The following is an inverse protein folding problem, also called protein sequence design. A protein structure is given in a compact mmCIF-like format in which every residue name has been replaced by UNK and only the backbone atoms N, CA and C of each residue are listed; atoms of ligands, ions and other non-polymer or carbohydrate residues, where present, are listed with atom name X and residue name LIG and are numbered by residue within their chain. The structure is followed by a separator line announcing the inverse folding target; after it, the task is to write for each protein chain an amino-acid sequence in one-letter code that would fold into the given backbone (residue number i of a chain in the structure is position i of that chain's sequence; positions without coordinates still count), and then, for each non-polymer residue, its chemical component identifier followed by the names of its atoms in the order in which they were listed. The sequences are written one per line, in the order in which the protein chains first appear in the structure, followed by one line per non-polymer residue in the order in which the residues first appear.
data_IF_338699405097
#
_entry.id   IF_338699405097
#
_cell.length_a   1.000
_cell.length_b   1.000
_cell.length_c   1.000
_cell.angle_alpha   90.00
_cell.angle_beta   90.00
_cell.angle_gamma   90.00
#
_symmetry.space_group_name_H-M   'P 1'
#
loop_
_entity.id
_entity.type
_entity.pdbx_description
1 polymer ?
#
# COMPACT_ATOMS: atom_id res chain seq x y z
N UNK A 1 26.65 -27.06 -30.29
CA UNK A 1 26.88 -26.45 -29.84
C UNK A 1 26.02 -25.71 -29.03
N UNK A 2 26.28 -25.50 -27.64
CA UNK A 2 25.13 -25.30 -26.58
C UNK A 2 24.62 -23.89 -27.06
N UNK A 3 23.57 -23.48 -26.76
CA UNK A 3 23.26 -22.09 -27.69
C UNK A 3 23.31 -21.48 -26.12
N UNK A 4 24.07 -20.47 -26.08
CA UNK A 4 24.71 -19.75 -24.45
C UNK A 4 23.61 -19.04 -24.37
N UNK A 5 22.81 -19.30 -23.33
CA UNK A 5 21.68 -18.42 -22.84
C UNK A 5 21.76 -16.72 -22.85
N UNK A 6 21.40 -15.58 -23.38
CA UNK A 6 21.79 -14.33 -23.19
C UNK A 6 20.74 -13.95 -21.73
N UNK A 7 21.65 -14.19 -20.92
CA UNK A 7 21.23 -13.62 -19.41
C UNK A 7 20.19 -12.47 -20.06
N UNK A 8 20.44 -11.98 -20.71
CA UNK A 8 20.14 -10.32 -20.48
C UNK A 8 19.01 -10.11 -21.45
N UNK A 9 18.36 -11.46 -21.85
CA UNK A 9 17.48 -10.88 -23.14
C UNK A 9 16.63 -10.87 -21.59
N UNK A 10 15.28 -9.95 -23.01
CA UNK A 10 13.61 -9.52 -22.22
C UNK A 10 13.25 -11.01 -22.04
N UNK A 11 13.28 -12.26 -22.38
CA UNK A 11 12.66 -13.55 -22.16
C UNK A 11 13.36 -13.90 -20.84
N UNK A 12 15.06 -14.02 -20.58
CA UNK A 12 15.44 -14.29 -19.43
C UNK A 12 15.23 -13.56 -18.33
N UNK A 13 15.03 -12.25 -18.22
CA UNK A 13 14.89 -11.39 -17.38
C UNK A 13 13.22 -11.46 -16.72
N UNK A 14 12.52 -11.35 -17.61
CA UNK A 14 10.73 -12.44 -17.56
C UNK A 14 10.79 -13.51 -16.58
N UNK A 15 11.82 -14.54 -16.77
CA UNK A 15 11.96 -15.57 -15.70
C UNK A 15 12.30 -15.34 -14.82
N UNK A 16 13.19 -14.78 -14.60
CA UNK A 16 13.39 -14.72 -13.39
C UNK A 16 12.81 -13.62 -12.46
N UNK A 17 11.98 -12.58 -12.90
CA UNK A 17 10.77 -11.87 -11.91
C UNK A 17 10.12 -13.09 -11.44
N UNK A 18 9.79 -13.91 -12.34
CA UNK A 18 8.66 -15.30 -11.69
C UNK A 18 9.30 -15.56 -10.46
N UNK A 19 10.41 -16.25 -10.38
CA UNK A 19 11.33 -16.99 -9.27
C UNK A 19 11.20 -16.00 -8.17
N UNK A 20 11.74 -14.97 -8.16
CA UNK A 20 12.12 -14.10 -6.91
C UNK A 20 10.57 -13.81 -6.19
N UNK A 21 10.91 -14.40 -4.83
CA UNK A 21 9.65 -14.46 -3.93
C UNK A 21 9.64 -12.67 -3.66
N UNK A 22 8.05 -12.29 -3.75
CA UNK A 22 7.58 -10.99 -3.38
C UNK A 22 7.66 -10.84 -1.88
N UNK A 23 8.16 -9.55 -1.48
CA UNK A 23 7.89 -8.97 -0.57
C UNK A 23 6.41 -9.23 0.56
N UNK A 24 6.04 -9.65 1.49
CA UNK A 24 4.21 -9.23 1.51
C UNK A 24 4.01 -8.56 2.14
N UNK A 25 3.21 -7.56 2.13
CA UNK A 25 2.33 -6.06 2.23
C UNK A 25 1.29 -6.27 3.04
N UNK A 26 1.05 -5.39 4.33
CA UNK A 26 -0.09 -5.84 4.78
C UNK A 26 -1.18 -5.09 4.00
N UNK A 27 -1.26 -3.89 3.58
CA UNK A 27 -2.01 -2.63 3.34
C UNK A 27 -2.28 -2.75 1.71
N UNK A 28 -1.57 -3.18 1.19
CA UNK A 28 -1.68 -3.09 -0.44
C UNK A 28 -2.34 -4.60 -0.69
N UNK A 29 -1.94 -5.83 0.10
CA UNK A 29 -1.94 -7.34 -0.19
C UNK A 29 -3.39 -7.35 0.43
N UNK A 30 -3.85 -6.62 1.20
CA UNK A 30 -5.32 -6.89 2.45
C UNK A 30 -6.45 -5.76 1.78
N UNK A 31 -5.75 -4.49 1.15
CA UNK A 31 -6.87 -3.87 0.98
C UNK A 31 -6.97 -2.99 -0.73
N UNK A 32 -5.96 -3.16 -1.40
CA UNK A 32 -5.56 -2.85 -2.90
C UNK A 32 -5.68 -4.41 -3.71
N UNK A 33 -6.84 -5.18 -3.50
CA UNK A 33 -6.24 -6.47 -4.12
C UNK A 33 -6.83 -6.47 -5.76
N UNK A 34 -8.04 -5.32 -6.08
CA UNK A 34 -8.18 -5.20 -7.39
C UNK A 34 -7.19 -4.61 -8.41
N UNK A 35 -6.20 -5.51 -9.07
CA UNK A 35 -5.61 -4.90 -9.39
C UNK A 35 -5.66 -5.05 -11.08
N UNK A 36 -5.08 -3.52 -11.48
CA UNK A 36 -5.67 -3.67 -13.25
C UNK A 36 -4.57 -2.50 -13.38
N UNK A 37 -4.46 -3.25 -14.93
CA UNK A 37 -2.88 -2.29 -15.90
C UNK A 37 -3.80 -1.41 -16.96
N UNK A 38 -3.01 -0.15 -17.37
CA UNK A 38 -3.73 0.79 -18.35
C UNK A 38 -2.96 0.91 -19.23
N UNK A 39 -3.54 1.20 -20.38
CA UNK A 39 -2.97 1.68 -21.79
C UNK A 39 -2.26 2.74 -21.74
N UNK A 40 -2.65 3.75 -21.06
CA UNK A 40 -2.17 5.15 -20.95
C UNK A 40 -1.57 5.09 -19.77
N UNK A 41 -0.66 6.78 -19.60
CA UNK A 41 0.07 7.12 -18.86
C UNK A 41 -0.93 7.66 -17.78
N UNK A 42 -2.70 8.02 -18.19
CA UNK A 42 -3.32 8.67 -17.35
C UNK A 42 -4.19 7.47 -17.14
N UNK A 43 -4.73 7.66 -15.42
CA UNK A 43 -5.99 6.34 -15.30
C UNK A 43 -7.11 7.44 -14.66
N UNK A 44 -8.09 7.22 -15.50
CA UNK A 44 -9.67 8.05 -15.35
C UNK A 44 -10.53 6.69 -14.45
N UNK A 45 -11.28 7.52 -14.03
CA UNK A 45 -11.75 6.98 -12.66
C UNK A 45 -12.98 7.47 -12.62
N UNK A 46 -14.06 6.73 -12.78
CA UNK A 46 -15.69 7.24 -12.38
C UNK A 46 -15.77 7.17 -10.96
N UNK A 47 -15.99 8.15 -10.50
CA UNK A 47 -16.42 7.93 -9.05
C UNK A 47 -18.17 8.35 -9.02
N UNK A 48 -18.75 7.32 -8.58
CA UNK A 48 -20.00 7.12 -8.19
C UNK A 48 -20.49 7.33 -7.09
N UNK A 49 -20.92 8.67 -6.01
CA UNK A 49 -21.74 8.35 -5.04
C UNK A 49 -23.20 7.69 -5.08
N UNK A 50 -23.36 6.92 -4.26
CA UNK A 50 -24.62 5.79 -4.29
C UNK A 50 -25.61 6.72 -3.04
N UNK A 51 -26.78 6.40 -2.88
CA UNK A 51 -27.81 7.48 -2.27
C UNK A 51 -28.61 6.04 -1.57
N UNK A 52 -29.29 6.49 -0.45
CA UNK A 52 -30.02 5.48 0.43
C UNK A 52 -31.54 5.91 -0.12
N UNK A 53 -31.55 6.37 -1.05
CA UNK A 53 -33.06 6.54 -0.99
C UNK A 53 -34.02 5.19 -1.72
N UNK A 54 -35.13 5.22 -1.16
CA UNK A 54 -36.32 4.55 -0.71
C UNK A 54 -37.38 4.52 -2.26
N UNK A 55 -38.10 3.10 -2.59
CA UNK A 55 -38.58 3.87 -3.67
C UNK A 55 -40.27 4.38 -2.97
N UNK A 56 -40.51 5.11 -3.73
CA UNK A 56 -42.31 5.75 -3.20
C UNK A 56 -43.18 4.64 -3.38
N UNK A 57 -43.56 4.62 -2.18
CA UNK A 57 -45.13 4.42 -2.27
C UNK A 57 -45.97 5.07 -3.47
N UNK A 58 -47.23 4.25 -4.46
CA UNK A 58 -47.95 4.90 -5.29
C UNK A 58 -48.91 4.30 -5.55
N UNK A 59 -50.25 5.57 -5.70
CA UNK A 59 -51.36 4.44 -6.23
C UNK A 59 -51.31 3.53 -6.90
N UNK A 60 -52.47 2.38 -6.84
CA UNK A 60 -52.25 1.55 -8.20
C UNK A 60 -52.84 2.35 -9.43
N UNK A 61 -53.30 3.67 -9.41
CA UNK A 61 -54.12 4.32 -10.59
C UNK A 61 -53.27 5.09 -10.98
N UNK A 62 -52.33 5.65 -10.21
CA UNK A 62 -50.81 6.86 -10.45
C UNK A 62 -49.81 6.38 -11.33
N UNK A 63 -49.55 6.65 -12.00
CA UNK A 63 -48.11 6.23 -12.49
C UNK A 63 -47.06 6.19 -11.73
N UNK A 64 -45.88 5.67 -11.72
CA UNK A 64 -44.86 5.62 -10.98
C UNK A 64 -43.96 6.47 -10.90
N UNK A 65 -43.16 6.92 -9.81
CA UNK A 65 -42.32 8.08 -9.55
C UNK A 65 -40.73 7.79 -9.74
N UNK A 66 -40.44 9.01 -10.93
CA UNK A 66 -39.29 8.30 -11.45
C UNK A 66 -38.11 8.61 -10.46
N UNK A 67 -37.07 7.84 -10.21
CA UNK A 67 -36.16 7.48 -9.80
C UNK A 67 -34.94 8.53 -9.96
N UNK A 68 -34.63 9.71 -9.64
CA UNK A 68 -33.44 10.43 -10.40
C UNK A 68 -31.89 9.75 -10.37
N UNK A 69 -31.22 9.31 -11.25
CA UNK A 69 -30.15 8.74 -11.60
C UNK A 69 -29.07 10.00 -10.58
N UNK A 70 -28.36 9.13 -10.70
CA UNK A 70 -27.09 9.89 -9.75
C UNK A 70 -25.91 9.58 -10.50
N UNK A 71 -25.39 11.46 -10.66
CA UNK A 71 -24.46 11.95 -11.37
C UNK A 71 -23.17 10.98 -10.92
N UNK A 72 -22.07 11.03 -11.68
CA UNK A 72 -20.96 10.75 -11.63
C UNK A 72 -19.98 11.73 -11.93
N UNK A 73 -18.63 11.97 -11.10
CA UNK A 73 -17.53 12.89 -11.48
C UNK A 73 -16.18 11.62 -11.56
N UNK A 74 -15.46 11.95 -12.85
CA UNK A 74 -14.85 11.61 -13.54
C UNK A 74 -13.84 11.94 -12.97
N UNK A 75 -12.39 11.71 -12.12
CA UNK A 75 -11.26 12.19 -11.77
C UNK A 75 -9.77 11.53 -12.90
N UNK A 76 -9.17 12.13 -12.95
CA UNK A 76 -7.95 11.81 -14.18
C UNK A 76 -6.84 12.00 -12.84
N UNK A 77 -6.06 10.65 -12.97
CA UNK A 77 -4.81 10.82 -12.00
C UNK A 77 -3.68 10.44 -12.73
N UNK A 78 -2.24 10.61 -12.44
CA UNK A 78 -1.27 10.74 -12.94
C UNK A 78 -0.64 9.74 -12.52
N UNK A 79 -0.45 8.25 -12.49
CA UNK A 79 0.22 7.51 -12.02
C UNK A 79 1.96 8.09 -11.64
N UNK A 80 2.37 7.84 -10.29
CA UNK A 80 3.81 8.38 -10.46
C UNK A 80 4.63 7.43 -10.76
N UNK A 81 5.82 7.72 -11.60
CA UNK A 81 7.17 6.78 -12.02
C UNK A 81 7.65 6.39 -11.09
N UNK A 82 8.18 5.14 -10.92
CA UNK A 82 9.00 4.63 -9.43
C UNK A 82 10.27 3.97 -11.06
N UNK A 83 10.89 4.27 -10.62
CA UNK A 83 12.35 3.74 -11.36
C UNK A 83 13.26 4.06 -10.42
N UNK A 84 13.80 2.64 -9.82
CA UNK A 84 15.40 2.60 -9.28
C UNK A 84 16.12 1.66 -10.14
N UNK A 85 17.42 2.00 -10.15
CA UNK A 85 18.57 1.27 -11.07
C UNK A 85 19.79 0.80 -10.11
N UNK A 86 20.17 -0.36 -10.72
CA UNK A 86 21.81 -0.86 -10.14
C UNK A 86 22.72 -0.66 -11.41
N UNK A 87 23.76 -0.52 -11.07
CA UNK A 87 25.03 -0.05 -11.76
C UNK A 87 25.66 -1.61 -11.63
N UNK A 88 26.03 -2.71 -12.38
CA UNK A 88 27.00 -3.37 -12.53
C UNK A 88 28.41 -2.91 -13.33
N UNK A 89 29.86 -2.67 -13.03
CA UNK A 89 30.78 -2.23 -13.03
C UNK A 89 31.64 -3.84 -13.74
N UNK A 90 32.85 -3.91 -14.54
CA UNK A 90 33.93 -4.90 -14.42
C UNK A 90 34.41 -5.24 -13.54
N UNK A 91 34.91 -4.73 -12.72
CA UNK A 91 35.48 -4.73 -11.28
C UNK A 91 35.16 -5.40 -10.12
N UNK A 92 33.49 -5.72 -10.16
CA UNK A 92 32.84 -5.84 -9.28
C UNK A 92 32.22 -7.12 -9.63
N UNK A 93 32.26 -7.88 -11.05
CA UNK A 93 32.72 -9.12 -11.45
C UNK A 93 34.08 -9.93 -11.20
N UNK A 94 35.07 -8.86 -11.35
CA UNK A 94 36.53 -9.43 -11.26
C UNK A 94 36.51 -10.00 -9.30
N UNK A 95 35.93 -9.09 -9.07
CA UNK A 95 36.17 -9.45 -7.50
C UNK A 95 35.21 -10.85 -6.66
N UNK A 96 35.28 -11.54 -5.85
CA UNK A 96 34.39 -12.43 -5.23
C UNK A 96 33.38 -12.04 -4.83
N UNK A 97 31.86 -12.36 -5.11
CA UNK A 97 31.13 -11.86 -4.28
C UNK A 97 30.62 -12.34 -2.95
N UNK A 98 30.01 -11.53 -2.11
CA UNK A 98 29.97 -11.74 -0.45
C UNK A 98 29.00 -13.45 -0.59
N UNK A 99 29.14 -14.10 0.31
CA UNK A 99 29.16 -15.46 0.30
C UNK A 99 29.63 -16.59 -0.41
N UNK A 100 30.53 -16.10 -1.77
CA UNK A 100 31.21 -17.29 -2.43
C UNK A 100 32.24 -17.73 -1.62
N UNK A 101 32.43 -19.12 -1.52
CA UNK A 101 33.57 -19.84 -1.28
C UNK A 101 34.88 -19.32 -1.73
N UNK A 102 35.67 -19.40 -1.28
CA UNK A 102 37.28 -19.19 -1.53
C UNK A 102 37.72 -19.59 -2.89
N UNK A 103 37.65 -20.94 -2.50
CA UNK A 103 37.90 -21.89 -4.04
C UNK A 103 36.74 -21.90 -4.58
N UNK A 104 35.97 -21.44 -4.88
CA UNK A 104 35.34 -21.17 -5.88
C UNK A 104 35.58 -21.18 -7.19
N UNK A 105 35.26 -21.63 -8.26
CA UNK A 105 35.56 -21.88 -9.87
C UNK A 105 34.66 -20.92 -10.73
N UNK A 106 34.04 -19.97 -9.98
CA UNK A 106 32.61 -19.35 -10.37
C UNK A 106 33.36 -18.52 -11.77
N UNK A 107 33.11 -18.65 -12.93
CA UNK A 107 33.38 -17.33 -13.73
C UNK A 107 32.30 -16.39 -13.73
N UNK A 108 33.39 -15.00 -14.58
CA UNK A 108 32.66 -13.47 -14.07
C UNK A 108 31.29 -13.20 -14.83
N UNK A 109 30.79 -14.74 -15.94
CA UNK A 109 29.48 -14.71 -16.66
C UNK A 109 28.17 -15.46 -15.29
N UNK A 110 29.07 -16.69 -14.80
CA UNK A 110 28.09 -16.98 -12.95
C UNK A 110 28.36 -15.65 -12.32
N UNK A 111 28.64 -15.06 -11.97
CA UNK A 111 28.69 -14.02 -10.97
C UNK A 111 28.19 -13.01 -11.54
N UNK A 112 28.13 -12.24 -12.87
CA UNK A 112 27.07 -11.62 -13.45
C UNK A 112 25.38 -12.03 -13.08
N UNK A 113 25.16 -13.07 -13.28
CA UNK A 113 24.13 -13.95 -13.45
C UNK A 113 23.42 -13.89 -12.15
N UNK A 114 24.32 -14.34 -11.13
CA UNK A 114 23.87 -13.71 -9.78
C UNK A 114 23.59 -12.82 -9.33
N UNK A 115 24.61 -11.63 -9.63
CA UNK A 115 24.54 -10.40 -9.19
C UNK A 115 23.22 -9.71 -9.95
N UNK A 116 22.61 -10.25 -11.05
CA UNK A 116 21.31 -9.56 -11.61
C UNK A 116 20.39 -10.02 -10.92
N UNK A 117 20.27 -11.13 -10.05
CA UNK A 117 19.19 -11.75 -9.62
C UNK A 117 19.19 -11.25 -8.05
N UNK A 118 20.40 -10.64 -7.84
CA UNK A 118 20.58 -9.56 -6.25
C UNK A 118 20.20 -8.96 -6.82
N UNK A 119 20.59 -7.97 -7.72
CA UNK A 119 20.23 -6.33 -7.85
C UNK A 119 18.44 -6.24 -8.26
N UNK A 120 17.95 -7.53 -8.79
CA UNK A 120 16.27 -7.56 -9.56
C UNK A 120 15.83 -7.89 -8.09
N UNK A 121 16.30 -8.43 -7.67
CA UNK A 121 15.10 -8.65 -5.77
C UNK A 121 15.55 -7.21 -5.05
N UNK A 122 16.79 -6.47 -4.71
CA UNK A 122 16.63 -5.27 -4.23
C UNK A 122 15.70 -4.45 -4.83
N UNK A 123 15.77 -3.99 -6.66
CA UNK A 123 15.07 -3.27 -6.98
C UNK A 123 13.79 -3.39 -6.73
N UNK A 124 12.89 -4.73 -6.73
CA UNK A 124 11.85 -5.39 -6.92
C UNK A 124 11.18 -4.85 -5.28
N UNK A 125 11.99 -5.09 -4.17
CA UNK A 125 11.92 -5.14 -2.92
C UNK A 125 11.68 -3.89 -2.53
N UNK A 126 12.67 -2.50 -3.05
CA UNK A 126 12.47 -1.03 -2.62
C UNK A 126 10.79 -1.23 -3.82
N UNK A 127 10.58 -1.43 -4.20
CA UNK A 127 9.80 -0.50 -5.49
C UNK A 127 8.54 -1.22 -4.41
N UNK A 128 8.36 -2.73 -4.00
CA UNK A 128 7.21 -3.20 -3.69
C UNK A 128 6.97 -2.48 -1.84
N UNK A 129 7.96 -1.75 -1.62
CA UNK A 129 7.88 -1.14 -0.34
C UNK A 129 7.45 0.25 -0.40
N UNK A 130 7.55 1.13 -1.30
CA UNK A 130 7.62 2.13 -2.14
C UNK A 130 5.64 2.05 -1.75
N UNK A 131 5.49 0.84 -3.09
CA UNK A 131 3.90 0.60 -3.15
C UNK A 131 2.97 0.78 -1.99
N UNK A 132 2.98 0.11 -0.87
CA UNK A 132 3.14 -0.11 0.45
C UNK A 132 2.86 1.36 1.42
N UNK A 133 3.97 1.83 1.18
CA UNK A 133 3.97 3.05 1.63
C UNK A 133 2.60 3.82 1.16
N UNK A 134 2.95 3.84 -0.28
CA UNK A 134 1.96 5.09 -0.83
C UNK A 134 0.52 4.40 -0.56
N UNK A 135 0.07 3.25 -0.32
CA UNK A 135 -0.82 2.19 -0.01
C UNK A 135 -1.26 3.30 0.93
N UNK A 136 -0.97 3.04 2.23
CA UNK A 136 -1.12 3.59 3.63
C UNK A 136 -1.14 4.82 3.84
N UNK A 137 -0.49 5.85 2.76
CA UNK A 137 -0.35 6.96 2.79
C UNK A 137 -1.89 7.50 2.12
N UNK A 138 -2.42 6.69 1.47
CA UNK A 138 -3.64 7.18 0.98
C UNK A 138 -5.01 6.62 1.88
N UNK A 139 -4.67 5.84 2.81
CA UNK A 139 -5.67 5.31 3.69
C UNK A 139 -5.04 6.30 4.72
N UNK A 140 -4.05 6.66 5.32
CA UNK A 140 -4.09 7.55 6.41
C UNK A 140 -4.45 8.47 6.48
N UNK A 141 -3.97 9.40 5.22
CA UNK A 141 -4.10 10.80 5.22
C UNK A 141 -4.93 10.85 3.81
N UNK A 142 -5.44 10.19 3.61
CA UNK A 142 -6.26 10.41 1.96
C UNK A 142 -5.63 11.07 1.13
N UNK A 143 -4.36 10.97 0.87
CA UNK A 143 -3.20 11.76 0.02
C UNK A 143 -2.01 11.44 -0.19
N UNK A 144 -1.87 11.04 -1.50
CA UNK A 144 -0.17 10.90 -1.96
C UNK A 144 0.80 11.80 -2.05
N UNK A 145 1.59 11.92 -1.01
CA UNK A 145 2.65 12.90 -1.49
C UNK A 145 3.96 12.64 -2.61
N UNK A 146 3.78 12.97 -3.79
CA UNK A 146 4.91 12.15 -5.01
C UNK A 146 6.15 13.20 -4.39
N UNK A 147 7.02 12.99 -3.96
CA UNK A 147 7.91 13.87 -3.55
C UNK A 147 9.19 13.16 -4.29
N UNK A 148 10.27 13.27 -5.04
CA UNK A 148 11.25 13.29 -5.48
C UNK A 148 12.28 14.26 -6.74
N UNK A 149 13.43 13.21 -7.50
CA UNK A 149 14.36 14.72 -7.66
C UNK A 149 13.37 15.02 -9.05
N UNK A 150 12.98 16.17 -9.03
CA UNK A 150 12.83 16.94 -10.06
C UNK A 150 10.88 16.74 -9.66
N UNK A 151 10.28 16.25 -8.89
CA UNK A 151 8.88 16.11 -8.58
C UNK A 151 8.53 16.65 -7.48
N UNK A 152 7.27 17.52 -7.64
CA UNK A 152 6.72 17.87 -6.17
C UNK A 152 5.46 17.93 -6.65
N UNK A 153 4.74 17.05 -6.33
CA UNK A 153 2.93 16.70 -6.23
C UNK A 153 2.30 16.48 -5.77
N UNK A 154 0.81 16.36 -5.13
CA UNK A 154 0.43 16.00 -4.53
C UNK A 154 -1.03 14.78 -4.96
N UNK A 155 -1.29 13.88 -4.74
CA UNK A 155 -2.31 13.26 -5.29
C UNK A 155 -3.51 13.34 -4.66
N UNK A 156 -4.49 13.96 -3.84
CA UNK A 156 -5.72 14.00 -3.05
C UNK A 156 -7.05 13.44 -3.67
N UNK A 157 -7.62 12.33 -2.67
CA UNK A 157 -8.71 11.76 -2.49
C UNK A 157 -10.17 12.14 -2.16
N UNK A 158 -9.89 13.28 -1.39
CA UNK A 158 -11.05 13.72 -0.50
C UNK A 158 -11.48 13.55 0.30
N UNK A 159 -10.43 12.54 1.52
CA UNK A 159 -11.28 11.73 2.36
C UNK A 159 -11.54 12.99 3.22
N UNK A 160 -12.86 12.84 3.93
CA UNK A 160 -13.56 13.52 4.57
C UNK A 160 -13.50 12.88 6.01
N UNK A 161 -13.55 11.26 6.55
CA UNK A 161 -13.81 10.66 7.61
C UNK A 161 -12.29 10.97 8.57
N UNK A 162 -12.37 12.13 9.00
CA UNK A 162 -10.80 12.64 9.73
C UNK A 162 -11.28 12.93 11.13
N UNK A 163 -10.72 12.32 12.21
CA UNK A 163 -11.63 12.85 13.32
C UNK A 163 -10.17 13.20 14.06
N UNK A 164 -10.10 13.90 14.94
CA UNK A 164 -9.00 14.54 16.10
C UNK A 164 -9.30 14.55 17.31
N UNK A 165 -8.96 14.32 18.60
CA UNK A 165 -9.34 13.95 19.87
C UNK A 165 -8.68 14.89 20.09
N UNK A 166 -9.02 16.12 20.59
CA UNK A 166 -8.15 17.37 21.86
C UNK A 166 -8.35 17.29 23.56
N UNK A 167 -7.39 17.81 23.67
CA UNK A 167 -7.45 17.97 25.66
C UNK A 167 -7.80 16.79 26.49
N UNK A 168 -8.98 16.85 27.35
CA UNK A 168 -8.80 15.90 27.71
C UNK A 168 -9.61 14.97 26.94
N UNK A 169 -10.23 14.74 26.32
CA UNK A 169 -11.01 13.67 25.45
C UNK A 169 -9.78 12.81 24.75
N UNK A 170 -8.81 13.02 24.65
CA UNK A 170 -7.81 12.09 24.42
C UNK A 170 -7.63 10.84 25.29
N UNK A 171 -7.46 9.68 24.44
CA UNK A 171 -7.04 8.47 24.99
C UNK A 171 -6.05 8.66 26.04
N UNK A 172 -6.70 8.04 27.12
CA UNK A 172 -5.82 8.51 28.40
C UNK A 172 -5.89 9.62 28.72
N UNK A 173 -6.62 10.49 28.81
CA UNK A 173 -6.93 11.64 29.29
C UNK A 173 -8.38 11.09 30.34
N UNK A 174 -8.70 12.41 31.16
CA UNK A 174 -9.68 12.05 32.02
C UNK A 174 -11.01 11.78 31.98
N UNK A 175 -11.45 12.28 30.22
CA UNK A 175 -12.56 12.34 29.84
C UNK A 175 -12.72 11.46 28.43
N UNK A 176 -11.92 10.51 28.71
CA UNK A 176 -11.38 9.60 27.37
C UNK A 176 -12.50 8.86 27.53
N UNK A 177 -13.43 8.57 26.56
CA UNK A 177 -14.60 7.92 26.35
C UNK A 177 -14.52 6.81 24.80
N UNK A 178 -13.59 5.52 25.18
CA UNK A 178 -12.86 4.68 23.74
C UNK A 178 -14.16 4.21 23.68
N UNK A 179 -14.64 3.59 24.01
CA UNK A 179 -15.75 2.83 23.67
C UNK A 179 -17.09 3.75 22.58
N UNK A 180 -17.56 4.49 23.53
CA UNK A 180 -18.22 5.54 22.93
C UNK A 180 -17.86 6.23 21.43
N UNK A 181 -16.40 6.22 21.85
CA UNK A 181 -16.06 7.17 20.21
C UNK A 181 -15.51 6.32 19.29
N UNK A 182 -15.13 4.55 19.63
CA UNK A 182 -15.41 3.78 18.44
C UNK A 182 -16.74 3.53 18.11
N UNK A 183 -17.72 3.12 18.85
CA UNK A 183 -19.23 3.16 18.03
C UNK A 183 -19.95 4.13 17.32
N UNK A 184 -19.46 5.58 17.69
CA UNK A 184 -19.70 6.62 17.24
C UNK A 184 -18.89 6.88 15.79
N UNK A 185 -18.19 6.44 15.41
CA UNK A 185 -17.23 6.74 14.62
C UNK A 185 -17.65 5.43 13.17
N UNK A 186 -17.94 4.12 14.49
CA UNK A 186 -18.42 3.21 13.13
C UNK A 186 -19.68 3.78 12.51
N UNK A 187 -20.29 4.04 13.34
CA UNK A 187 -22.00 4.64 13.05
C UNK A 187 -21.82 5.82 11.55
N UNK A 188 -20.88 6.49 11.61
CA UNK A 188 -20.17 7.60 10.96
C UNK A 188 -19.86 7.13 9.59
N UNK A 189 -19.20 5.79 9.62
CA UNK A 189 -18.48 5.28 8.46
C UNK A 189 -19.86 4.71 7.90
N UNK A 190 -20.97 3.93 8.70
CA UNK A 190 -21.98 3.10 8.47
C UNK A 190 -22.65 3.78 7.15
N UNK A 191 -22.97 5.47 7.86
CA UNK A 191 -23.92 6.53 7.33
C UNK A 191 -23.15 7.06 6.10
N UNK A 192 -22.30 7.97 6.50
CA UNK A 192 -21.51 8.35 5.58
C UNK A 192 -21.07 7.61 4.43
N UNK A 193 -20.02 7.16 4.95
CA UNK A 193 -19.16 6.29 3.31
C UNK A 193 -20.37 4.85 3.03
N UNK A 194 -21.39 4.50 3.82
CA UNK A 194 -22.06 3.33 3.44
C UNK A 194 -21.13 1.79 3.39
N UNK A 195 -20.00 1.59 4.19
CA UNK A 195 -19.74 1.00 4.64
C UNK A 195 -19.89 -0.05 5.56
N UNK A 196 -19.58 -1.19 5.87
CA UNK A 196 -19.44 -1.44 7.23
C UNK A 196 -17.78 -1.86 7.79
N UNK A 197 -17.87 -1.52 9.49
CA UNK A 197 -16.43 -1.38 9.35
C UNK A 197 -16.50 -2.56 10.55
N UNK A 198 -15.02 -3.50 10.38
CA UNK A 198 -14.85 -4.64 10.94
C UNK A 198 -13.54 -4.64 11.49
N UNK A 199 -12.57 -3.89 11.04
CA UNK A 199 -11.39 -4.10 11.25
C UNK A 199 -10.58 -2.80 12.04
N UNK A 200 -10.51 -2.51 13.19
CA UNK A 200 -9.46 -1.50 13.44
C UNK A 200 -7.81 -1.97 13.69
N UNK A 201 -7.24 -0.74 13.14
CA UNK A 201 -5.59 -0.95 13.21
C UNK A 201 -5.12 0.08 13.64
N UNK A 202 -4.33 -0.20 15.03
CA UNK A 202 -4.11 0.73 16.12
C UNK A 202 -2.35 1.23 15.71
N UNK A 203 -2.17 2.51 16.05
CA UNK A 203 -0.58 2.36 16.33
C UNK A 203 0.12 2.46 17.39
N UNK A 204 1.57 2.21 17.73
CA UNK A 204 1.95 1.37 18.97
C UNK A 204 1.09 2.91 20.05
N UNK A 205 1.00 3.75 20.18
CA UNK A 205 0.46 4.55 21.46
C UNK A 205 -0.60 4.63 21.39
N UNK A 206 -1.77 4.41 20.74
CA UNK A 206 -2.75 4.22 20.46
C UNK A 206 -3.01 3.04 21.09
N UNK A 207 -2.47 1.85 20.98
CA UNK A 207 -2.60 0.44 21.50
C UNK A 207 -2.08 0.81 22.73
N UNK A 208 -1.51 0.91 23.25
CA UNK A 208 -0.99 1.21 24.57
C UNK A 208 -2.09 1.97 25.44
N UNK A 209 -2.53 2.85 25.12
CA UNK A 209 -3.80 3.42 25.76
C UNK A 209 -5.22 3.05 25.63
N UNK A 210 -5.26 2.44 24.90
CA UNK A 210 -6.48 1.28 24.29
C UNK A 210 -6.16 0.27 25.99
N UNK A 211 -5.42 -0.30 25.62
CA UNK A 211 -5.28 -1.47 26.78
C UNK A 211 -5.34 -1.38 28.16
N UNK A 212 -4.80 0.32 28.42
CA UNK A 212 -4.89 0.68 29.36
C UNK A 212 -6.09 1.56 30.06
N UNK A 213 -6.94 1.88 29.59
CA UNK A 213 -8.39 2.17 29.69
C UNK A 213 -9.45 0.99 30.77
N UNK A 214 -9.99 1.51 31.82
CA UNK A 214 -10.27 1.00 32.84
C UNK A 214 -11.77 -0.31 32.07
N UNK A 215 -12.83 1.12 31.27
CA UNK A 215 -14.01 0.71 30.91
C UNK A 215 -13.28 -1.21 29.95
N UNK A 216 -12.19 -0.55 28.53
CA UNK A 216 -11.83 -1.80 28.01
C UNK A 216 -11.26 -2.64 28.86
N UNK A 217 -10.20 -2.78 30.30
CA UNK A 217 -10.53 -3.77 30.97
C UNK A 217 -11.49 -4.58 31.16
N UNK A 218 -12.61 -3.93 31.75
CA UNK A 218 -13.58 -4.37 32.44
C UNK A 218 -14.28 -5.28 31.04
N UNK A 219 -14.52 -4.92 29.87
CA UNK A 219 -14.75 -5.31 29.04
C UNK A 219 -14.28 -6.39 28.25
N UNK A 220 -12.95 -6.59 28.47
CA UNK A 220 -11.80 -7.64 28.30
C UNK A 220 -11.70 -8.98 29.68
N UNK A 221 -12.79 -8.82 30.55
CA UNK A 221 -12.35 -9.24 31.95
C UNK A 221 -13.71 -10.26 31.66
N UNK A 222 -13.81 -11.33 30.57
CA UNK A 222 -14.31 -12.60 30.67
C UNK A 222 -14.94 -13.81 31.59
N UNK A 223 -14.92 -13.29 32.77
CA UNK A 223 -15.47 -14.07 33.94
C UNK A 223 -16.82 -14.28 33.86
N UNK A 224 -17.69 -13.54 33.67
CA UNK A 224 -19.20 -13.61 32.67
C UNK A 224 -20.23 -13.13 31.73
N UNK A 225 -19.42 -12.74 30.40
CA UNK A 225 -20.11 -12.70 29.64
C UNK A 225 -18.89 -12.20 27.93
N UNK A 226 -18.76 -13.00 27.41
CA UNK A 226 -17.87 -13.11 26.38
C UNK A 226 -17.82 -11.68 25.57
N UNK A 227 -17.29 -11.00 25.92
CA UNK A 227 -17.50 -9.56 25.28
C UNK A 227 -16.60 -9.31 24.59
N UNK A 228 -15.50 -9.58 24.00
CA UNK A 228 -13.96 -10.09 23.27
C UNK A 228 -12.94 -10.81 24.02
N UNK A 229 -12.13 -11.12 22.81
CA UNK A 229 -11.48 -12.34 22.65
C UNK A 229 -9.87 -11.27 22.61
N UNK A 230 -8.76 -11.76 24.03
CA UNK A 230 -7.15 -11.23 23.35
C UNK A 230 -6.54 -11.97 23.27
N UNK A 231 -6.81 -12.57 22.05
CA UNK A 231 -5.54 -13.99 21.60
C UNK A 231 -4.81 -13.33 20.58
N UNK A 232 -3.95 -12.94 20.88
CA UNK A 232 -2.56 -12.08 20.12
C UNK A 232 -1.82 -13.20 19.18
N UNK A 233 -2.00 -12.88 18.09
CA UNK A 233 -0.84 -13.80 17.30
C UNK A 233 0.07 -12.90 16.12
N UNK A 234 1.03 -13.16 15.74
CA UNK A 234 1.99 -12.44 14.41
C UNK A 234 1.22 -12.97 13.12
N UNK A 235 0.92 -12.03 12.50
CA UNK A 235 1.00 -12.56 11.07
C UNK A 235 1.88 -12.20 10.16
N UNK A 236 2.01 -13.42 8.77
CA UNK A 236 3.26 -12.96 8.20
C UNK A 236 3.58 -11.53 7.35
N UNK A 237 2.77 -10.85 7.60
CA UNK A 237 2.92 -9.34 7.47
C UNK A 237 3.52 -8.41 7.87
N UNK A 238 3.87 -8.53 8.74
CA UNK A 238 4.23 -8.01 10.15
C UNK A 238 3.20 -7.05 10.66
N UNK A 239 1.95 -8.14 10.53
CA UNK A 239 0.89 -7.47 11.45
C UNK A 239 0.45 -8.63 12.54
N UNK A 240 0.08 -7.81 13.72
CA UNK A 240 -0.15 -8.28 15.04
C UNK A 240 -2.24 -8.43 14.97
N UNK A 241 -2.51 -9.44 15.20
CA UNK A 241 -3.76 -9.84 15.91
C UNK A 241 -3.98 -9.80 17.29
N UNK A 242 -4.77 -8.52 17.38
CA UNK A 242 -4.45 -9.08 19.24
C UNK A 242 -6.00 -9.10 19.84
N UNK A 243 -6.71 -9.45 19.06
CA UNK A 243 -8.03 -10.16 19.21
C UNK A 243 -9.25 -9.67 19.10
N UNK A 244 -10.54 -10.01 19.27
CA UNK A 244 -11.90 -9.72 18.64
C UNK A 244 -12.71 -8.33 19.94
N UNK A 245 -13.12 -7.54 19.54
CA UNK A 245 -14.36 -6.74 20.28
C UNK A 245 -15.61 -6.91 19.76
N UNK A 246 -16.26 -7.10 20.51
CA UNK A 246 -17.57 -7.81 20.32
C UNK A 246 -18.96 -6.48 20.07
N UNK A 247 -18.98 -5.43 20.90
CA UNK A 247 -19.45 -4.33 20.65
C UNK A 247 -18.22 -3.00 20.78
N UNK A 248 -18.23 -2.19 19.49
CA UNK A 248 -18.35 -2.76 18.07
C UNK A 248 -17.90 -3.83 17.94
N UNK A 249 -18.49 -4.44 16.97
CA UNK A 249 -17.71 -5.99 16.66
C UNK A 249 -16.65 -5.40 15.36
N UNK A 250 -15.25 -5.45 16.33
CA UNK A 250 -14.03 -4.87 15.51
C UNK A 250 -12.87 -5.84 15.85
N UNK A 251 -12.37 -6.69 14.43
CA UNK A 251 -11.30 -6.99 14.62
C UNK A 251 -9.66 -6.31 14.90
N UNK A 252 -8.92 -6.59 16.28
CA UNK A 252 -8.03 -5.58 16.56
C UNK A 252 -6.67 -5.72 16.14
N UNK A 253 -5.96 -4.89 15.38
CA UNK A 253 -4.62 -5.60 14.63
C UNK A 253 -3.79 -4.45 15.18
N UNK A 254 -2.72 -4.23 15.10
CA UNK A 254 -0.96 -3.44 15.43
C UNK A 254 -0.32 -3.56 13.99
N UNK A 255 -0.23 -2.77 13.27
CA UNK A 255 0.94 -2.76 12.10
C UNK A 255 2.04 -1.79 12.55
N UNK A 256 3.35 -2.42 12.79
CA UNK A 256 4.60 -2.26 13.15
C UNK A 256 5.56 -1.82 12.47
N UNK A 257 5.70 -1.87 11.41
CA UNK A 257 6.66 -1.85 10.09
C UNK A 257 6.59 0.12 9.67
N UNK A 258 8.26 0.30 9.74
CA UNK A 258 8.58 1.02 9.54
C UNK A 258 9.25 1.51 8.23
N UNK A 259 9.59 2.61 7.58
CA UNK A 259 10.17 2.88 6.15
C UNK A 259 11.29 4.32 7.06
N UNK A 260 12.13 3.75 5.90
CA UNK A 260 13.57 4.46 6.01
C UNK A 260 13.14 5.76 4.80
N UNK A 261 13.09 6.87 5.47
CA UNK A 261 12.96 8.34 5.09
C UNK A 261 14.08 9.04 4.45
N UNK A 262 14.70 9.22 3.53
CA UNK A 262 15.91 9.57 2.89
C UNK A 262 15.33 10.72 1.54
N UNK A 263 14.51 10.72 1.43
CA UNK A 263 13.68 12.19 0.37
C UNK A 263 13.36 13.22 1.03
N UNK A 264 12.53 13.13 1.98
CA UNK A 264 12.30 14.25 2.72
C UNK A 264 13.06 14.90 3.06
N UNK A 265 14.19 14.85 3.48
CA UNK A 265 15.39 15.35 4.25
C UNK A 265 16.79 14.59 3.82
N UNK A 266 17.24 14.73 2.29
CA UNK A 266 18.48 13.59 2.35
C UNK A 266 19.14 14.12 3.36
N UNK A 267 20.03 14.86 4.06
CA UNK A 267 20.98 15.48 4.85
C UNK A 267 20.39 14.65 6.43
N UNK A 268 19.29 14.32 6.30
CA UNK A 268 19.06 14.07 7.43
C UNK A 268 18.24 12.45 7.27
N UNK A 269 18.26 11.43 6.87
CA UNK A 269 17.37 10.72 6.87
C UNK A 269 17.04 9.98 8.57
N UNK A 270 15.60 9.29 8.28
CA UNK A 270 15.06 9.34 9.21
C UNK A 270 14.31 8.24 9.22
N UNK A 271 13.99 6.98 10.36
CA UNK A 271 13.17 5.83 10.13
C UNK A 271 11.86 6.12 10.74
N UNK A 272 10.70 6.10 9.98
CA UNK A 272 9.39 6.28 10.95
C UNK A 272 8.33 5.16 10.48
N UNK A 273 7.33 5.48 11.25
CA UNK A 273 6.43 5.02 11.25
C UNK A 273 5.59 4.32 9.96
N UNK A 274 4.92 3.21 9.69
CA UNK A 274 4.20 3.68 8.57
C UNK A 274 2.79 4.10 8.73
N UNK A 275 2.50 3.48 10.10
CA UNK A 275 0.91 4.02 10.55
C UNK A 275 1.91 5.05 12.06
N UNK A 276 1.44 6.55 11.87
CA UNK A 276 1.64 7.48 12.70
C UNK A 276 0.95 6.74 14.29
N UNK A 277 2.02 6.81 15.45
CA UNK A 277 1.73 5.91 16.81
C UNK A 277 0.15 6.03 17.41
N UNK A 278 -0.09 7.62 16.76
CA UNK A 278 -1.25 8.21 18.00
C UNK A 278 -2.37 8.09 17.12
N UNK A 279 -2.27 7.69 15.82
CA UNK A 279 -3.83 7.20 15.02
C UNK A 279 -4.20 5.69 15.11
N UNK A 280 -5.45 6.01 14.48
CA UNK A 280 -6.16 4.89 14.40
C UNK A 280 -6.81 4.55 12.81
N UNK A 281 -7.18 3.78 12.33
CA UNK A 281 -8.36 3.33 11.13
C UNK A 281 -8.97 2.27 11.65
N UNK A 282 -10.12 3.03 11.04
CA UNK A 282 -11.51 2.55 11.07
C UNK A 282 -11.60 1.93 9.73
N UNK A 283 -11.56 0.52 9.42
CA UNK A 283 -11.99 0.23 7.84
C UNK A 283 -12.48 -1.73 8.04
N UNK A 284 -13.51 -1.57 6.56
CA UNK A 284 -13.51 -2.92 6.05
C UNK A 284 -12.44 -3.75 5.72
N UNK A 285 -12.55 -5.31 6.40
CA UNK A 285 -11.58 -6.04 6.45
C UNK A 285 -11.29 -6.32 4.32
N UNK A 286 -12.26 -6.16 3.71
CA UNK A 286 -12.13 -6.64 2.50
C UNK A 286 -13.20 -5.40 1.71
N UNK A 287 -12.17 -4.34 1.49
CA UNK A 287 -12.73 -2.62 0.36
C UNK A 287 -12.84 -2.92 -0.74
N UNK A 288 -11.89 -4.05 -1.02
CA UNK A 288 -11.33 -4.06 -2.94
C UNK A 288 -11.07 -3.30 -3.49
N UNK A 289 -10.14 -1.87 -2.99
CA UNK A 289 -9.90 -0.75 -3.54
C UNK A 289 -8.59 -1.24 -4.30
N UNK A 290 -8.87 -0.23 -5.54
CA UNK A 290 -7.98 -0.40 -6.57
C UNK A 290 -6.42 -0.24 -6.51
N UNK A 291 -5.57 -1.01 -7.19
CA UNK A 291 -4.38 -0.46 -7.39
C UNK A 291 -4.27 -1.04 -8.44
N UNK A 292 -3.88 0.50 -9.23
CA UNK A 292 -4.01 0.50 -10.82
C UNK A 292 -2.24 1.01 -11.01
N UNK A 293 -1.88 0.54 -12.20
CA UNK A 293 -0.68 0.79 -12.89
C UNK A 293 -0.60 1.05 -14.22
N UNK A 294 -0.07 2.44 -14.08
CA UNK A 294 -0.11 3.06 -15.57
C UNK A 294 0.94 2.30 -16.57
N UNK A 295 0.68 2.66 -18.03
CA UNK A 295 1.59 1.99 -19.14
C UNK A 295 3.13 2.63 -19.12
N UNK A 296 4.25 1.41 -19.28
CA UNK A 296 5.60 2.19 -18.91
C UNK A 296 5.67 2.11 -20.66
N UNK A 297 6.49 3.43 -20.88
CA UNK A 297 6.59 3.42 -22.40
C UNK A 297 8.00 3.51 -22.36
N UNK A 298 9.15 3.35 -23.37
CA UNK A 298 10.86 2.64 -23.33
C UNK A 298 11.14 2.51 -24.84
N UNK A 299 12.62 3.12 -24.81
CA UNK A 299 13.28 1.83 -25.74
C UNK A 299 13.31 0.82 -26.15
N UNK A 300 13.31 0.15 -26.41
CA UNK A 300 13.72 -1.66 -27.09
C UNK A 300 14.91 -1.35 -27.45
N UNK A 301 15.97 -1.67 -26.57
CA UNK A 301 17.46 -1.94 -27.18
C UNK A 301 17.97 -2.96 -27.99
N UNK A 302 16.91 -3.73 -28.14
CA UNK A 302 17.06 -5.04 -29.29
C UNK A 302 16.82 -4.61 -30.86
N UNK A 303 15.55 -3.58 -30.87
CA UNK A 303 14.94 -3.20 -32.20
C UNK A 303 15.05 -1.45 -32.00
N UNK A 304 15.65 -0.81 -31.22
CA UNK A 304 15.69 0.54 -31.67
C UNK A 304 14.13 1.33 -31.40
N UNK A 305 13.13 0.67 -31.03
CA UNK A 305 11.83 1.29 -31.37
C UNK A 305 11.04 1.88 -30.16
N UNK A 306 10.50 2.42 -29.99
CA UNK A 306 9.23 2.69 -28.56
C UNK A 306 8.48 1.96 -28.52
N UNK A 307 8.45 1.11 -27.12
CA UNK A 307 7.35 -0.24 -27.47
C UNK A 307 6.87 0.52 -25.98
N UNK A 308 5.62 0.41 -25.96
CA UNK A 308 4.62 0.72 -24.47
C UNK A 308 4.05 -0.74 -24.17
N UNK A 309 4.70 -1.09 -22.54
CA UNK A 309 4.00 -2.40 -21.89
C UNK A 309 2.84 -2.19 -20.85
N UNK A 310 2.15 -2.88 -20.98
CA UNK A 310 0.88 -2.79 -19.88
C UNK A 310 0.96 -3.50 -18.96
N UNK A 311 2.19 -3.50 -18.15
CA UNK A 311 2.21 -4.80 -16.85
C UNK A 311 2.34 -3.58 -15.58
N UNK A 312 2.07 -4.51 -14.85
CA UNK A 312 2.46 -3.81 -13.21
C UNK A 312 4.13 -3.28 -13.06
N UNK A 313 5.34 -4.03 -14.04
CA UNK A 313 6.50 -3.94 -13.49
C UNK A 313 7.34 -4.14 -14.85
N UNK A 314 8.16 -3.54 -15.50
CA UNK A 314 9.10 -3.47 -16.41
C UNK A 314 10.44 -3.70 -16.26
N UNK A 315 10.92 -4.74 -15.82
CA UNK A 315 12.87 -4.68 -15.59
C UNK A 315 13.51 -4.35 -17.13
N UNK A 316 14.37 -3.73 -17.09
CA UNK A 316 15.35 -3.65 -17.90
C UNK A 316 16.48 -3.63 -17.87
N UNK A 317 17.44 -4.22 -19.13
CA UNK A 317 18.92 -3.64 -18.56
C UNK A 317 19.29 -3.54 -20.05
N UNK A 318 20.48 -2.46 -19.75
CA UNK A 318 21.35 -1.59 -21.00
C UNK A 318 22.70 -1.22 -20.43
N UNK A 319 23.28 -0.98 -21.67
CA UNK A 319 24.83 -1.17 -21.56
C UNK A 319 25.56 0.05 -21.61
N UNK A 320 26.51 0.39 -21.00
CA UNK A 320 27.14 1.72 -21.34
C UNK A 320 28.07 1.64 -21.69
N UNK A 321 28.98 2.34 -22.61
CA UNK A 321 30.13 1.95 -23.20
C UNK A 321 31.69 2.79 -22.65
N UNK A 322 30.99 3.68 -21.80
CA UNK A 322 32.14 4.63 -21.54
C UNK A 322 31.49 5.39 -20.18
N UNK A 323 32.35 5.06 -18.93
CA UNK A 323 33.07 3.41 -18.85
C UNK A 323 31.89 2.51 -19.30
N UNK A 324 32.70 1.01 -19.20
CA UNK A 324 31.82 -0.09 -19.69
C UNK A 324 31.23 -0.45 -18.15
N UNK A 325 29.74 -0.15 -18.51
CA UNK A 325 28.89 -0.59 -17.24
C UNK A 325 27.40 -1.08 -17.51
N UNK A 326 27.22 -2.12 -17.29
CA UNK A 326 25.61 -2.40 -17.11
C UNK A 326 24.76 -1.87 -15.92
N UNK A 327 23.55 -1.10 -17.11
CA UNK A 327 22.60 -0.71 -16.24
C UNK A 327 21.42 -1.55 -15.79
N UNK A 328 21.01 -2.01 -14.80
CA UNK A 328 19.68 -3.06 -14.72
C UNK A 328 18.72 -1.63 -13.46
N UNK A 329 17.59 -1.46 -14.75
CA UNK A 329 16.46 -0.81 -14.59
C UNK A 329 14.90 -1.64 -13.57
N UNK A 330 14.17 -1.14 -12.99
CA UNK A 330 12.78 -1.39 -12.73
C UNK A 330 11.87 -0.38 -12.97
N UNK A 331 11.14 -0.33 -13.75
CA UNK A 331 9.98 0.95 -14.09
C UNK A 331 8.76 0.40 -13.85
N UNK A 332 8.15 1.26 -12.72
CA UNK A 332 6.28 0.56 -12.25
C UNK A 332 5.96 2.47 -12.43
N UNK A 333 4.87 2.01 -12.57
CA UNK A 333 3.55 3.35 -11.99
C UNK A 333 2.59 2.91 -11.60
N UNK A 334 2.22 2.64 -10.23
CA UNK A 334 1.49 2.17 -9.68
C UNK A 334 1.07 3.29 -8.55
N UNK A 335 -0.49 3.12 -8.57
CA UNK A 335 -0.90 4.03 -7.35
C UNK A 335 -2.66 3.45 -6.98
N UNK A 336 -2.40 3.25 -6.01
CA UNK A 336 -3.23 3.13 -4.84
C UNK A 336 -4.70 3.80 -4.84
N UNK A 337 -5.53 3.20 -5.23
CA UNK A 337 -6.75 3.96 -5.01
C UNK A 337 -7.98 3.87 -4.34
N UNK A 338 -8.31 4.28 -3.61
CA UNK A 338 -9.73 3.97 -2.76
C UNK A 338 -10.33 4.81 -3.57
N UNK A 339 -11.00 3.80 -4.60
CA UNK A 339 -12.33 3.98 -5.18
C UNK A 339 -13.57 4.06 -4.41
N UNK A 340 -14.07 3.87 -3.20
CA UNK A 340 -14.21 4.47 -2.02
C UNK A 340 -13.90 5.51 -0.83
N UNK A 341 -14.03 6.42 -1.47
CA UNK A 341 -13.70 7.41 -0.10
C UNK A 341 -14.84 7.09 0.42
N UNK A 342 -14.58 7.70 1.56
CA UNK A 342 -14.96 7.93 3.42
C UNK A 342 -15.32 7.00 3.62
N UNK A 343 -15.41 5.13 3.11
CA UNK A 343 -16.01 4.17 3.64
C UNK A 343 -14.62 3.58 4.54
N UNK A 344 -13.87 4.26 5.12
CA UNK A 344 -13.28 4.00 6.50
C UNK A 344 -12.71 5.76 6.82
N UNK A 345 -12.52 5.17 8.70
CA UNK A 345 -12.55 6.45 9.25
C UNK A 345 -11.09 6.32 9.77
N UNK A 346 -10.41 7.56 10.16
CA UNK A 346 -8.93 7.61 10.43
C UNK A 346 -8.99 8.70 12.02
N UNK A 347 -8.61 8.24 12.69
CA UNK A 347 -8.67 9.15 14.29
C UNK A 347 -7.07 9.40 14.70
N UNK A 348 -6.86 10.93 14.86
CA UNK A 348 -5.92 10.87 15.88
C UNK A 348 -6.28 11.07 17.18
N UNK A 349 -6.06 10.16 18.49
CA UNK A 349 -6.52 9.81 19.34
C UNK A 349 -5.59 9.95 20.66
N UNK A 350 -4.36 10.19 20.42
CA UNK A 350 -3.34 10.73 21.42
C UNK A 350 -3.02 11.78 21.16
#
# INVERSE_FOLDING_TARGET
MANEVNIYSPRYLAEVVRQTPAVHTYFRDTFFTNVKTFATERVDIDLVKGDRRMAAFVHPRVGGKVLKANGYQTESYKPPLINPYDVTTADQLMTRLPGEDLYSGMTPAQRAAQKLMEEYATLNDATTRREEWMAVQAIVTGTIPIVGEGVNETINFGLTNKKTLNGDNKWGGTKADILGNLGDWTDAVLHGGFANVDTIIMGKTAKAKFFADANVQKMLDNRRMNLGEIAPRDLPNGVKYLGHLNDPSLDMYVYGEVYYDDWTNPDAPETKPLIPDNMIILISSRPNYMMAYGACTYIEDASGLWVTSQTSRVLRSYVEHHPDRRMVELQAHPLPIPDKVDSWLVATVC
#
